data_IF_999416756481
#
_entry.id   IF_999416756481
#
_cell.length_a   1.000
_cell.length_b   1.000
_cell.length_c   1.000
_cell.angle_alpha   90.00
_cell.angle_beta   90.00
_cell.angle_gamma   90.00
#
_symmetry.space_group_name_H-M   'P 1'
#
loop_
_entity.id
_entity.type
_entity.pdbx_description
1 polymer ?
#
# COMPACT_ATOMS: atom_id res chain seq x y z
N UNK A 1 6.63 -19.54 -16.88
CA UNK A 1 5.98 -18.54 -16.48
C UNK A 1 5.85 -18.60 -14.26
N UNK A 2 6.38 -17.44 -13.45
CA UNK A 2 7.21 -18.04 -12.38
C UNK A 2 6.13 -18.33 -11.34
N UNK A 3 5.24 -19.40 -10.47
CA UNK A 3 4.37 -19.22 -9.80
C UNK A 3 4.20 -18.50 -8.59
N UNK A 4 5.64 -17.78 -8.21
CA UNK A 4 5.81 -16.71 -7.10
C UNK A 4 5.62 -15.25 -7.75
N UNK A 5 5.53 -15.19 -8.88
CA UNK A 5 5.19 -13.71 -9.63
C UNK A 5 3.52 -13.76 -8.92
N UNK A 6 2.80 -14.35 -9.63
CA UNK A 6 1.70 -14.49 -9.05
C UNK A 6 1.02 -14.25 -7.85
N UNK A 7 1.60 -15.35 -7.15
CA UNK A 7 1.78 -15.15 -5.46
C UNK A 7 1.86 -13.37 -4.96
N UNK A 8 2.74 -13.08 -5.94
CA UNK A 8 2.79 -11.85 -4.89
C UNK A 8 2.06 -10.31 -5.63
N UNK A 9 1.58 -10.64 -6.67
CA UNK A 9 0.66 -9.65 -7.36
C UNK A 9 -0.82 -9.91 -6.04
N UNK A 10 -1.24 -11.07 -6.43
CA UNK A 10 -2.21 -11.50 -5.26
C UNK A 10 -2.09 -10.88 -4.11
N UNK A 11 -0.72 -10.86 -3.27
CA UNK A 11 -0.33 -10.33 -2.30
C UNK A 11 -0.75 -9.07 -1.95
N UNK A 12 0.10 -8.25 -3.30
CA UNK A 12 0.05 -7.06 -3.39
C UNK A 12 -1.60 -6.21 -3.59
N UNK A 13 -2.49 -6.90 -4.20
CA UNK A 13 -3.85 -6.59 -4.22
C UNK A 13 -4.95 -7.04 -2.69
N UNK A 14 -3.91 -7.79 -2.17
CA UNK A 14 -4.73 -8.13 -0.70
C UNK A 14 -4.29 -6.78 0.91
N UNK A 15 -3.09 -6.68 -0.02
CA UNK A 15 -2.50 -5.27 1.01
C UNK A 15 -3.23 -4.32 0.46
N UNK A 16 -3.03 -4.12 -1.00
CA UNK A 16 -3.90 -2.77 -1.12
C UNK A 16 -5.49 -2.45 -1.05
N UNK A 17 -6.22 -3.56 -0.90
CA UNK A 17 -7.50 -3.80 0.04
C UNK A 17 -7.18 -3.39 1.22
N UNK A 18 -6.37 -4.11 2.17
CA UNK A 18 -6.55 -3.71 3.57
C UNK A 18 -5.90 -2.43 4.06
N UNK A 19 -5.00 -1.55 3.20
CA UNK A 19 -4.41 -0.50 3.34
C UNK A 19 -5.89 0.84 2.79
N UNK A 20 -6.67 0.36 2.05
CA UNK A 20 -8.23 1.27 0.95
C UNK A 20 -9.06 1.28 2.68
N UNK A 21 -9.31 -0.24 3.34
CA UNK A 21 -9.74 -0.37 4.19
C UNK A 21 -9.51 0.33 5.79
N UNK A 22 -8.39 0.53 6.23
CA UNK A 22 -7.92 1.08 6.94
C UNK A 22 -7.66 2.69 6.37
N UNK A 23 -7.27 3.39 5.63
CA UNK A 23 -7.46 4.45 5.63
C UNK A 23 -9.01 4.84 5.50
N UNK A 24 -10.19 4.17 5.22
CA UNK A 24 -11.62 4.27 5.61
C UNK A 24 -12.17 4.33 6.63
N UNK A 25 -11.87 3.53 7.50
CA UNK A 25 -11.71 3.13 8.64
C UNK A 25 -11.69 4.34 9.61
N UNK A 26 -10.16 4.69 9.31
CA UNK A 26 -9.42 5.78 10.27
C UNK A 26 -10.00 7.21 9.87
N UNK A 27 -10.79 8.04 8.87
CA UNK A 27 -11.54 8.64 8.67
C UNK A 27 -12.92 8.46 9.36
N UNK A 28 -13.44 7.93 9.54
CA UNK A 28 -15.11 7.23 9.90
C UNK A 28 -14.40 7.52 11.22
N UNK A 29 -13.57 6.81 12.15
CA UNK A 29 -12.99 7.03 13.55
C UNK A 29 -12.77 8.15 14.30
N UNK A 30 -12.18 9.07 13.37
CA UNK A 30 -11.76 10.54 13.39
C UNK A 30 -13.07 11.33 13.41
N UNK A 31 -14.17 10.95 12.23
CA UNK A 31 -15.12 11.87 12.42
C UNK A 31 -16.17 11.72 13.24
N UNK A 32 -16.37 10.54 13.98
CA UNK A 32 -17.08 9.70 14.91
C UNK A 32 -16.44 10.29 16.32
N UNK A 33 -15.23 10.15 16.59
CA UNK A 33 -14.81 10.81 17.73
C UNK A 33 -14.94 12.43 17.42
N UNK A 34 -14.45 13.01 16.70
CA UNK A 34 -14.98 14.64 16.78
C UNK A 34 -16.21 15.12 16.70
N UNK A 35 -17.32 13.95 16.56
CA UNK A 35 -18.75 14.08 16.69
C UNK A 35 -18.84 14.25 18.26
N UNK A 36 -18.53 13.31 18.42
CA UNK A 36 -19.08 13.69 20.10
C UNK A 36 -17.94 14.34 21.02
N UNK A 37 -16.49 14.46 20.60
CA UNK A 37 -15.81 15.33 21.73
C UNK A 37 -15.83 16.65 21.24
N UNK A 38 -16.32 17.39 20.20
CA UNK A 38 -15.46 18.51 19.29
C UNK A 38 -14.02 18.92 19.47
N UNK A 39 -13.27 17.66 20.06
CA UNK A 39 -12.29 18.12 19.75
C UNK A 39 -11.38 18.83 18.39
N UNK A 40 -11.39 19.73 18.09
CA UNK A 40 -10.54 20.81 16.94
C UNK A 40 -9.51 19.91 16.63
N UNK A 41 -8.23 18.99 17.77
CA UNK A 41 -7.42 18.59 17.42
C UNK A 41 -7.39 17.15 16.43
N UNK A 42 -8.47 16.72 16.50
CA UNK A 42 -8.97 15.27 15.39
C UNK A 42 -9.70 16.06 14.02
N UNK A 43 -10.60 16.94 14.17
CA UNK A 43 -10.99 18.01 13.05
C UNK A 43 -9.71 17.67 12.32
N UNK A 44 -8.96 18.57 12.52
CA UNK A 44 -7.30 18.97 11.91
C UNK A 44 -7.06 17.40 11.80
N UNK A 45 -6.84 16.56 11.84
CA UNK A 45 -6.34 14.77 11.80
C UNK A 45 -7.13 14.46 10.50
N UNK A 46 -8.58 14.76 10.69
CA UNK A 46 -9.65 14.25 9.46
C UNK A 46 -9.25 15.03 8.51
N UNK A 47 -9.13 16.29 8.34
CA UNK A 47 -8.76 17.29 7.04
C UNK A 47 -7.93 16.90 6.48
N UNK A 48 -6.50 16.92 7.44
CA UNK A 48 -5.32 16.30 7.02
C UNK A 48 -5.36 15.05 6.23
N UNK A 49 -5.90 14.37 7.55
CA UNK A 49 -5.84 12.79 6.42
C UNK A 49 -6.42 12.46 4.43
N UNK A 50 -7.52 13.61 4.88
CA UNK A 50 -8.38 13.60 3.39
C UNK A 50 -7.69 14.60 2.53
N UNK A 51 -6.90 15.07 2.65
CA UNK A 51 -5.75 16.40 2.03
C UNK A 51 -4.55 15.50 1.98
N UNK A 52 -4.11 14.86 2.65
CA UNK A 52 -2.98 13.76 2.89
C UNK A 52 -3.06 12.72 1.66
N UNK A 53 -4.83 12.00 1.29
CA UNK A 53 -4.74 11.66 0.59
C UNK A 53 -4.91 11.95 -0.84
N UNK A 54 -5.26 13.05 -0.85
CA UNK A 54 -5.29 13.72 -2.86
C UNK A 54 -3.44 14.24 -2.91
N UNK A 55 -2.98 14.59 -2.31
CA UNK A 55 -1.89 15.07 -2.39
C UNK A 55 -0.57 14.27 -2.57
N UNK A 56 -0.71 13.13 -1.51
CA UNK A 56 0.07 11.97 -1.59
C UNK A 56 -0.20 10.29 -1.91
N UNK A 57 -1.54 10.03 -2.35
CA UNK A 57 -1.94 8.95 -2.70
C UNK A 57 -2.19 8.56 -1.12
N UNK A 58 -1.73 7.02 -1.15
CA UNK A 58 -1.73 6.60 0.67
C UNK A 58 -0.55 7.09 1.68
N UNK A 59 0.04 7.61 1.38
CA UNK A 59 1.30 8.10 2.39
C UNK A 59 1.18 8.75 3.60
N UNK A 60 1.01 9.65 3.31
CA UNK A 60 0.63 11.23 4.03
C UNK A 60 -0.39 10.91 5.17
N UNK A 61 -1.64 10.11 3.99
CA UNK A 61 -2.91 9.84 4.52
C UNK A 61 -2.67 8.95 5.84
N UNK A 62 -1.68 7.06 5.46
CA UNK A 62 -1.54 6.68 6.24
C UNK A 62 -0.80 7.23 7.73
N UNK A 63 0.14 8.06 7.54
CA UNK A 63 0.82 8.59 8.69
C UNK A 63 0.11 9.05 9.45
N UNK A 64 -0.77 9.89 8.90
CA UNK A 64 -1.91 11.03 9.80
C UNK A 64 -3.05 9.99 10.52
N UNK A 65 -3.07 8.68 10.03
CA UNK A 65 -4.12 7.66 10.59
C UNK A 65 -2.93 6.96 12.02
N UNK A 66 -1.73 6.98 11.47
CA UNK A 66 -1.36 6.20 12.43
C UNK A 66 -1.06 7.02 14.00
N UNK A 67 -0.65 8.62 13.43
CA UNK A 67 -0.71 9.17 14.49
C UNK A 67 -2.12 9.14 15.52
N UNK A 68 -2.92 9.57 15.00
CA UNK A 68 -4.36 9.55 15.63
C UNK A 68 -4.68 8.03 16.53
N UNK A 69 -3.98 7.08 15.64
CA UNK A 69 -4.23 5.79 16.66
C UNK A 69 -3.17 5.22 17.49
N UNK A 70 -2.18 6.60 17.43
CA UNK A 70 -0.66 6.08 18.35
C UNK A 70 -1.52 6.07 19.73
N UNK A 71 -2.06 6.61 20.66
CA UNK A 71 -2.27 6.22 22.14
C UNK A 71 -3.63 5.95 22.15
N UNK A 72 -4.22 5.44 21.21
CA UNK A 72 -6.10 5.16 20.85
C UNK A 72 -6.07 3.58 20.36
N UNK A 73 -5.65 3.20 19.84
CA UNK A 73 -5.69 1.56 19.59
C UNK A 73 -3.97 1.32 18.87
N UNK A 74 -2.88 -0.20 20.06
CA UNK A 74 -2.32 -0.43 19.59
C UNK A 74 -2.04 -1.32 18.63
N UNK A 75 -3.21 -1.99 18.21
CA UNK A 75 -3.56 -2.83 16.89
C UNK A 75 -3.79 -2.50 15.80
N UNK A 76 -4.74 -0.60 15.48
CA UNK A 76 -4.62 -0.25 14.62
C UNK A 76 -3.16 0.29 14.35
N UNK A 77 -2.32 1.01 15.28
CA UNK A 77 -1.37 1.38 15.08
C UNK A 77 -0.08 0.54 14.03
N UNK A 78 -0.25 -0.33 14.67
CA UNK A 78 0.59 -1.57 14.47
C UNK A 78 0.77 -2.32 12.68
N UNK A 79 -0.98 -2.11 12.17
CA UNK A 79 -1.51 -2.21 11.46
C UNK A 79 -1.18 -1.43 10.36
N UNK A 80 -1.30 -0.16 10.70
CA UNK A 80 -0.73 1.26 9.89
C UNK A 80 0.73 1.00 9.40
N UNK A 81 1.81 1.02 10.50
CA UNK A 81 3.07 0.37 10.49
C UNK A 81 3.23 -0.91 9.71
N UNK A 82 2.69 -1.52 9.50
CA UNK A 82 2.87 -2.86 8.86
C UNK A 82 2.38 -2.43 7.13
N UNK A 83 1.21 -1.98 6.86
CA UNK A 83 0.95 -1.54 5.72
C UNK A 83 1.60 -0.51 4.89
N UNK A 84 2.47 0.44 5.65
CA UNK A 84 3.25 1.39 5.68
C UNK A 84 4.65 1.15 5.59
N UNK A 85 4.86 -0.31 5.52
CA UNK A 85 6.59 -0.49 5.45
C UNK A 85 5.93 -1.80 4.25
N UNK A 86 5.35 -2.56 4.48
CA UNK A 86 4.66 -3.54 3.39
C UNK A 86 4.37 -2.98 1.91
N UNK A 87 3.73 -1.96 2.07
CA UNK A 87 3.54 -1.23 0.19
C UNK A 87 4.94 -1.07 -0.55
N UNK A 88 6.03 0.07 0.09
CA UNK A 88 7.06 -0.15 -0.38
C UNK A 88 8.09 -0.77 -0.82
N UNK A 89 7.73 -2.23 0.09
CA UNK A 89 8.44 -3.52 -0.22
C UNK A 89 7.81 -4.36 -1.14
N UNK A 90 6.44 -4.49 -1.11
CA UNK A 90 5.73 -5.15 -2.29
C UNK A 90 6.14 -4.40 -3.55
N UNK A 91 6.09 -3.12 -3.83
CA UNK A 91 6.54 -2.35 -4.80
C UNK A 91 7.84 -2.38 -5.52
N UNK A 92 9.16 -2.25 -4.41
CA UNK A 92 10.56 -2.71 -5.00
C UNK A 92 10.38 -4.43 -5.57
N UNK A 93 9.73 -5.23 -4.73
CA UNK A 93 9.32 -6.77 -5.21
C UNK A 93 8.51 -7.04 -6.46
N UNK A 94 7.86 -6.24 -6.57
CA UNK A 94 7.08 -5.90 -8.27
C UNK A 94 7.62 -5.79 -8.95
N UNK A 95 8.34 -4.47 -8.95
CA UNK A 95 9.65 -4.01 -10.03
C UNK A 95 10.43 -4.99 -10.25
N UNK A 96 11.37 -5.87 -9.22
CA UNK A 96 12.63 -6.86 -9.42
C UNK A 96 11.92 -7.84 -10.09
N UNK A 97 10.83 -8.36 -9.92
CA UNK A 97 10.05 -9.27 -10.80
C UNK A 97 9.84 -9.21 -11.73
N UNK A 98 9.22 -8.16 -12.27
CA UNK A 98 8.75 -7.11 -13.09
C UNK A 98 10.17 -7.45 -14.53
N UNK A 99 11.15 -6.85 -14.27
CA UNK A 99 12.37 -7.10 -15.16
C UNK A 99 13.07 -8.80 -14.99
N UNK A 100 12.91 -9.03 -14.14
CA UNK A 100 13.73 -10.62 -14.31
C UNK A 100 12.40 -11.10 -15.21
N UNK A 101 11.41 -11.15 -15.16
CA UNK A 101 10.71 -11.99 -16.52
C UNK A 101 10.63 -11.01 -18.27
N UNK A 102 10.95 -9.93 -18.22
CA UNK A 102 11.30 -9.22 -19.10
C UNK A 102 12.62 -9.71 -20.08
N UNK A 103 13.54 -9.72 -18.99
CA UNK A 103 14.86 -10.43 -19.19
C UNK A 103 14.91 -11.89 -19.66
N UNK A 104 14.18 -12.71 -19.03
CA UNK A 104 13.59 -13.97 -19.75
C UNK A 104 13.02 -14.32 -20.62
N UNK A 105 12.05 -13.00 -21.14
CA UNK A 105 11.13 -13.66 -22.55
C UNK A 105 12.17 -13.26 -23.61
N UNK A 106 13.20 -12.08 -23.69
CA UNK A 106 14.11 -11.96 -24.21
C UNK A 106 15.30 -12.58 -24.82
N UNK A 107 15.51 -13.61 -23.75
CA UNK A 107 16.29 -14.64 -24.22
C UNK A 107 16.40 -16.06 -24.80
N UNK A 108 14.71 -16.37 -23.95
CA UNK A 108 14.11 -17.12 -25.42
C UNK A 108 13.61 -16.96 -26.61
N UNK A 109 13.51 -15.21 -26.90
CA UNK A 109 13.15 -14.97 -28.48
C UNK A 109 14.56 -14.69 -28.99
N UNK A 110 15.65 -14.28 -28.66
CA UNK A 110 16.70 -15.08 -29.30
C UNK A 110 17.24 -16.42 -29.40
N UNK A 111 17.16 -17.06 -28.54
CA UNK A 111 17.48 -18.92 -28.31
C UNK A 111 16.34 -19.04 -30.26
N UNK A 112 15.07 -18.73 -29.93
CA UNK A 112 14.40 -18.83 -31.44
C UNK A 112 14.54 -18.58 -32.49
N UNK A 113 15.10 -17.13 -32.29
CA UNK A 113 15.50 -16.89 -33.63
C UNK A 113 16.90 -17.54 -34.15
N UNK A 114 18.13 -18.21 -33.22
CA UNK A 114 18.93 -18.22 -33.51
C UNK A 114 18.68 -20.14 -34.07
N UNK A 115 17.89 -20.47 -34.12
CA UNK A 115 17.31 -22.19 -33.91
C UNK A 115 16.36 -22.19 -35.60
N UNK A 116 15.99 -20.75 -36.30
CA UNK A 116 15.37 -20.88 -36.92
C UNK A 116 16.11 -20.73 -38.54
N UNK A 117 17.38 -19.36 -38.12
CA UNK A 117 18.32 -18.91 -39.09
C UNK A 117 19.41 -20.08 -39.22
N UNK A 118 19.19 -22.05 -38.14
CA UNK A 118 20.45 -22.70 -38.72
C UNK A 118 19.35 -23.88 -39.67
#
# INVERSE_FOLDING_TARGET
>A
MNALFWIAIVFIFIVGIAALVYLVKSLFDMWREYAATKNETVLLLFILNIVGLFLSGSLLSMIVAIIFYWKRSKTMRNLGIFLLIAGPVLFILFIIGSFTIYDGQMMDWEQMEYQMNL
#
